data_IF_963763019422
#
_entry.id   IF_963763019422
#
_cell.length_a   1.000
_cell.length_b   1.000
_cell.length_c   1.000
_cell.angle_alpha   90.00
_cell.angle_beta   90.00
_cell.angle_gamma   90.00
#
_symmetry.space_group_name_H-M   'P 1'
#
loop_
_entity.id
_entity.type
_entity.pdbx_description
1 polymer ?
#
# COMPACT_ATOMS: atom_id res chain seq x y z
N UNK A 1 -10.81 -2.97 -5.94
CA UNK A 1 -10.00 -1.71 -5.28
C UNK A 1 -10.41 -0.27 -6.20
N UNK A 2 -10.85 0.49 -5.66
CA UNK A 2 -11.18 1.88 -6.29
C UNK A 2 -10.26 3.00 -5.68
N UNK A 3 -10.62 3.86 -6.14
CA UNK A 3 -10.15 5.42 -5.57
C UNK A 3 -10.53 5.54 -4.51
N UNK A 4 -10.51 6.18 -3.68
CA UNK A 4 -10.58 6.71 -2.12
C UNK A 4 -11.22 5.25 -1.50
N UNK A 5 -11.17 4.01 -1.55
CA UNK A 5 -11.03 2.69 -0.94
C UNK A 5 -10.35 2.97 0.61
N UNK A 6 -10.94 2.61 1.29
CA UNK A 6 -9.70 2.25 2.57
C UNK A 6 -9.41 0.75 2.78
N UNK A 7 -8.31 0.62 3.58
CA UNK A 7 -8.20 -0.81 3.59
C UNK A 7 -6.51 -0.60 4.69
N UNK A 8 -7.02 -1.37 5.71
CA UNK A 8 -5.46 -2.01 6.47
C UNK A 8 -4.71 -2.92 5.83
N UNK A 9 -3.61 -2.50 6.02
CA UNK A 9 -2.65 -3.07 5.05
C UNK A 9 -1.19 -3.32 5.86
N UNK A 10 -0.64 -4.70 5.95
CA UNK A 10 0.46 -4.96 6.36
C UNK A 10 1.72 -4.88 5.94
N UNK A 11 2.96 -3.54 6.48
CA UNK A 11 3.79 -3.50 5.40
C UNK A 11 4.72 -4.95 5.61
N UNK A 12 5.13 -5.34 4.81
CA UNK A 12 5.49 -6.63 4.42
C UNK A 12 7.31 -6.22 4.14
N UNK A 13 7.32 -5.22 2.81
CA UNK A 13 8.61 -4.89 2.51
C UNK A 13 8.60 -3.11 2.06
N UNK A 14 10.09 -3.12 1.66
CA UNK A 14 10.53 -1.37 1.36
C UNK A 14 11.19 -1.68 0.14
N UNK A 15 10.83 -0.25 -0.88
CA UNK A 15 11.32 0.06 -1.91
C UNK A 15 12.71 0.21 -1.73
N UNK A 16 13.22 0.82 -2.40
CA UNK A 16 14.68 1.84 -2.54
C UNK A 16 14.52 2.95 -2.33
N UNK A 17 13.14 3.76 -2.84
CA UNK A 17 12.73 5.18 -2.55
C UNK A 17 11.98 5.16 -1.05
N UNK A 18 12.00 4.15 -0.18
CA UNK A 18 11.70 4.36 1.05
C UNK A 18 10.43 4.66 1.14
N UNK A 19 9.23 3.57 -0.17
CA UNK A 19 8.07 3.55 0.43
C UNK A 19 7.79 2.09 0.82
N UNK A 20 6.73 1.87 1.73
CA UNK A 20 6.23 0.49 2.50
C UNK A 20 5.40 -0.41 1.52
N UNK A 21 5.23 -1.27 1.54
CA UNK A 21 4.80 -2.19 0.01
C UNK A 21 4.17 -3.44 1.35
N UNK A 22 2.57 -2.89 0.92
CA UNK A 22 1.65 -4.17 1.31
C UNK A 22 1.23 -4.08 0.22
N UNK A 23 -0.24 -5.85 0.67
CA UNK A 23 -1.25 -6.02 -0.49
C UNK A 23 -2.24 -6.08 0.00
N UNK A 24 -3.22 -5.81 -0.81
CA UNK A 24 -5.07 -5.92 -0.73
C UNK A 24 -5.19 -6.12 -2.06
N UNK A 25 -6.29 -7.54 -1.84
CA UNK A 25 -6.69 -7.65 -2.89
C UNK A 25 -5.96 -8.11 -3.91
N UNK A 26 -4.59 -9.04 -3.76
CA UNK A 26 -3.58 -9.83 -4.65
C UNK A 26 -3.06 -8.77 -5.08
N UNK A 27 -3.61 -7.37 -4.76
CA UNK A 27 -2.43 -6.18 -5.44
C UNK A 27 -1.62 -5.77 -4.65
N UNK A 28 -0.06 -5.47 -5.35
CA UNK A 28 0.67 -4.51 -4.49
C UNK A 28 0.16 -3.27 -4.24
N UNK A 29 0.17 -2.91 -3.08
CA UNK A 29 0.22 -0.99 -2.13
C UNK A 29 1.63 -0.88 -1.83
N UNK A 30 1.94 0.77 -2.62
CA UNK A 30 2.76 1.30 -2.16
C UNK A 30 2.35 2.52 -1.02
N UNK A 31 3.08 2.45 -0.34
CA UNK A 31 2.56 3.75 1.06
C UNK A 31 3.70 4.12 1.40
N UNK A 32 3.74 5.65 1.46
CA UNK A 32 4.74 6.35 1.88
C UNK A 32 4.92 6.06 3.01
N UNK A 33 6.54 6.26 3.27
CA UNK A 33 6.81 6.99 5.38
C UNK A 33 5.93 5.95 6.49
N UNK A 34 6.28 4.49 5.45
CA UNK A 34 5.80 3.56 6.34
C UNK A 34 7.08 2.59 6.83
N UNK A 35 6.92 1.56 7.76
CA UNK A 35 8.06 0.79 8.22
C UNK A 35 7.42 -0.72 8.04
N UNK A 36 8.42 -1.46 7.61
CA UNK A 36 7.96 -3.16 8.09
C UNK A 36 7.28 -3.54 8.86
N UNK A 37 6.69 -4.40 9.47
CA UNK A 37 5.94 -4.68 10.38
C UNK A 37 4.98 -4.11 11.18
N UNK A 38 4.27 -2.79 10.37
CA UNK A 38 3.80 -1.93 10.68
C UNK A 38 2.10 -2.04 10.15
N UNK A 39 1.31 -2.16 10.74
CA UNK A 39 -0.03 -2.32 9.96
C UNK A 39 -0.53 -0.80 9.59
N UNK A 40 -0.98 -0.94 8.49
CA UNK A 40 -1.93 0.94 8.94
C UNK A 40 -2.91 1.32 7.83
N UNK A 41 -3.87 2.35 8.23
CA UNK A 41 -4.95 2.20 7.27
C UNK A 41 -4.57 3.44 6.32
N UNK A 42 -4.97 3.22 5.00
CA UNK A 42 -4.77 3.68 3.88
C UNK A 42 -5.50 4.02 2.73
N UNK A 43 -5.73 5.13 2.96
CA UNK A 43 -6.76 5.68 1.34
C UNK A 43 -6.44 5.41 0.15
N UNK A 44 -6.78 4.35 -0.37
CA UNK A 44 -6.31 4.43 -1.99
C UNK A 44 -6.26 5.99 -2.73
N UNK A 45 -5.30 6.20 -3.44
CA UNK A 45 -5.32 7.52 -4.29
C UNK A 45 -5.13 7.37 -5.56
N UNK A 46 -4.80 5.81 -5.79
CA UNK A 46 -4.13 5.92 -7.33
C UNK A 46 -4.59 4.47 -7.24
N UNK A 47 -5.36 3.94 -8.75
CA UNK A 47 -5.14 2.42 -9.15
C UNK A 47 -4.56 2.56 -10.24
N UNK A 48 -3.59 1.18 -10.25
CA UNK A 48 -2.96 0.79 -11.49
C UNK A 48 -3.44 -0.25 -12.09
N UNK A 49 -3.04 -1.49 -12.87
CA UNK A 49 -3.51 -2.63 -13.40
C UNK A 49 -2.98 -3.55 -12.32
N UNK A 50 -1.40 -3.46 -12.08
CA UNK A 50 -1.13 -4.45 -10.98
C UNK A 50 -0.27 -3.73 -9.77
N UNK A 51 -0.89 -2.66 -9.54
CA UNK A 51 -0.52 -2.25 -8.17
C UNK A 51 -1.45 -0.53 -7.93
N UNK A 52 -1.28 -0.45 -6.33
CA UNK A 52 -1.92 0.69 -6.22
C UNK A 52 -0.85 1.72 -5.19
N UNK A 53 -1.80 2.50 -4.75
CA UNK A 53 -0.64 3.78 -4.10
C UNK A 53 -1.71 3.97 -3.28
N UNK A 54 -1.26 4.04 -1.61
CA UNK A 54 -2.26 4.75 -0.65
C UNK A 54 -1.73 5.91 -0.09
#
# INVERSE_FOLDING_TARGET
MKKNDVYEIKISGMTDDGSGVGRAENMAVFVPYTIVGETVRVIIIKVNKSYAIG
#
